data_IF_157932002859
#
_entry.id   IF_157932002859
#
_cell.length_a   1.000
_cell.length_b   1.000
_cell.length_c   1.000
_cell.angle_alpha   90.00
_cell.angle_beta   90.00
_cell.angle_gamma   90.00
#
_symmetry.space_group_name_H-M   'P 1'
#
loop_
_entity.id
_entity.type
_entity.pdbx_description
1 polymer ?
#
# COMPACT_ATOMS: atom_id res chain seq x y z
N UNK A 1 -21.74 -9.13 -12.44
CA UNK A 1 -21.35 -10.73 -11.89
C UNK A 1 -22.22 -10.98 -10.45
N UNK A 2 -23.14 -11.85 -10.39
CA UNK A 2 -23.95 -11.96 -9.65
C UNK A 2 -23.08 -12.92 -8.15
N UNK A 3 -22.82 -12.23 -7.41
CA UNK A 3 -22.10 -12.84 -5.77
C UNK A 3 -23.32 -12.71 -5.01
N UNK A 4 -24.07 -13.77 -4.41
CA UNK A 4 -25.41 -14.35 -3.50
C UNK A 4 -23.83 -15.15 -2.48
N UNK A 5 -24.11 -14.27 -0.85
CA UNK A 5 -22.89 -14.40 -0.32
C UNK A 5 -24.39 -14.66 1.16
N UNK A 6 -24.55 -15.89 0.98
CA UNK A 6 -25.78 -16.19 2.17
C UNK A 6 -24.50 -15.98 3.14
N UNK A 7 -24.71 -15.40 4.95
CA UNK A 7 -24.39 -15.75 6.16
C UNK A 7 -24.92 -16.57 6.58
N UNK A 8 -24.55 -17.62 7.22
CA UNK A 8 -25.63 -18.16 8.29
C UNK A 8 -25.48 -17.32 9.19
N UNK A 9 -26.74 -16.88 9.93
CA UNK A 9 -26.92 -15.62 11.28
C UNK A 9 -26.60 -16.37 12.44
N UNK A 10 -25.71 -15.52 13.00
CA UNK A 10 -25.45 -15.44 14.71
C UNK A 10 -26.62 -14.81 15.25
N UNK A 11 -27.10 -15.96 16.13
CA UNK A 11 -28.68 -16.10 16.43
C UNK A 11 -28.85 -14.40 17.26
N UNK A 12 -30.16 -13.60 16.50
CA UNK A 12 -30.62 -12.88 17.34
C UNK A 12 -30.72 -11.44 16.40
N UNK A 13 -30.06 -11.55 15.07
CA UNK A 13 -30.24 -10.41 13.86
C UNK A 13 -31.12 -9.60 13.50
N UNK A 14 -32.02 -8.98 13.15
CA UNK A 14 -32.90 -8.24 12.64
C UNK A 14 -32.80 -8.16 10.99
N UNK A 15 -33.74 -8.61 10.21
CA UNK A 15 -34.10 -8.85 8.49
C UNK A 15 -32.46 -8.80 7.99
N UNK A 16 -31.76 -9.94 7.45
CA UNK A 16 -30.44 -9.96 6.67
C UNK A 16 -30.64 -8.58 5.66
N UNK A 17 -30.21 -7.58 5.92
CA UNK A 17 -29.58 -6.53 4.89
C UNK A 17 -28.97 -8.03 3.86
N UNK A 18 -29.72 -6.95 2.63
CA UNK A 18 -29.51 -7.35 1.41
C UNK A 18 -28.55 -6.53 0.79
N UNK A 19 -27.25 -6.46 -0.11
CA UNK A 19 -26.49 -5.87 -0.89
C UNK A 19 -26.49 -6.62 -2.14
N UNK A 20 -26.64 -6.08 -3.16
CA UNK A 20 -27.04 -6.68 -4.50
C UNK A 20 -26.58 -5.22 -5.01
N UNK A 21 -25.16 -5.25 -6.04
CA UNK A 21 -24.94 -4.29 -6.94
C UNK A 21 -24.70 -5.19 -8.35
N UNK A 22 -24.80 -4.70 -9.73
CA UNK A 22 -24.77 -4.93 -11.05
C UNK A 22 -23.96 -3.66 -11.82
N UNK A 23 -23.30 -3.95 -12.39
CA UNK A 23 -22.39 -2.67 -13.07
C UNK A 23 -22.03 -3.47 -14.57
N UNK A 24 -21.50 -2.57 -15.65
CA UNK A 24 -20.78 -2.90 -16.70
C UNK A 24 -19.13 -2.26 -16.83
N UNK A 25 -18.29 -2.45 -16.69
CA UNK A 25 -17.11 -1.45 -16.64
C UNK A 25 -16.09 -1.82 -18.08
N UNK A 26 -15.71 -0.87 -18.55
CA UNK A 26 -15.15 -0.20 -19.31
C UNK A 26 -13.73 -0.47 -19.78
N UNK A 27 -13.19 -0.73 -21.04
CA UNK A 27 -11.70 -0.58 -20.88
C UNK A 27 -11.31 -0.56 -22.37
N UNK A 28 -10.60 0.70 -22.98
CA UNK A 28 -10.11 0.72 -24.04
C UNK A 28 -8.37 0.79 -24.19
N UNK A 29 -8.07 0.24 -24.75
CA UNK A 29 -6.61 0.22 -25.62
C UNK A 29 -6.28 0.80 -26.65
N UNK A 30 -5.37 1.82 -26.96
CA UNK A 30 -4.51 1.90 -28.74
C UNK A 30 -3.14 1.77 -28.23
N UNK A 31 -1.96 1.56 -29.17
CA UNK A 31 -1.32 1.23 -29.31
C UNK A 31 -0.62 1.78 -30.56
N UNK A 32 0.70 2.12 -30.68
CA UNK A 32 1.62 2.68 -31.69
C UNK A 32 2.89 2.26 -31.71
N UNK A 33 3.24 1.80 -32.57
CA UNK A 33 4.73 0.63 -32.78
C UNK A 33 5.91 2.10 -33.35
N UNK A 34 6.82 2.16 -32.63
CA UNK A 34 8.05 3.53 -33.16
C UNK A 34 9.68 2.35 -33.44
N UNK A 35 9.48 2.83 -34.53
CA UNK A 35 10.94 2.47 -35.06
C UNK A 35 12.08 3.21 -35.08
N UNK A 36 13.28 3.38 -34.89
CA UNK A 36 14.16 4.47 -35.17
C UNK A 36 13.42 5.93 -34.92
N UNK A 37 12.46 5.88 -34.16
CA UNK A 37 11.83 7.04 -34.07
C UNK A 37 12.89 8.80 -33.05
N UNK A 38 13.91 7.97 -32.52
CA UNK A 38 14.76 9.06 -31.69
C UNK A 38 16.27 8.36 -32.10
N UNK A 39 17.43 9.12 -31.83
CA UNK A 39 18.67 8.85 -31.70
C UNK A 39 18.94 7.20 -30.78
N UNK A 40 19.28 6.32 -31.69
CA UNK A 40 20.08 5.26 -30.39
C UNK A 40 18.30 4.59 -29.55
N UNK A 41 17.34 4.78 -30.35
CA UNK A 41 16.14 3.74 -30.22
C UNK A 41 16.16 3.13 -31.04
N UNK A 42 16.08 1.76 -31.11
CA UNK A 42 16.04 0.60 -31.85
C UNK A 42 14.08 0.50 -31.87
N UNK A 43 13.29 0.09 -30.93
CA UNK A 43 11.84 -0.10 -30.94
C UNK A 43 11.26 0.63 -29.92
N UNK A 44 10.18 1.06 -29.48
CA UNK A 44 9.31 1.61 -29.06
C UNK A 44 7.45 1.74 -29.03
N UNK A 45 7.02 1.38 -27.93
CA UNK A 45 5.51 1.30 -28.43
C UNK A 45 4.90 2.14 -27.23
N UNK A 46 4.29 3.21 -27.67
CA UNK A 46 3.33 3.98 -27.38
C UNK A 46 2.32 3.73 -27.31
N UNK A 47 1.30 3.74 -25.43
CA UNK A 47 -0.02 3.56 -25.82
C UNK A 47 -0.55 4.58 -25.11
N UNK A 48 -2.01 4.47 -25.42
CA UNK A 48 -3.02 4.80 -24.30
C UNK A 48 -3.94 3.85 -23.86
N UNK A 49 -4.43 4.03 -22.32
CA UNK A 49 -5.62 3.38 -21.72
C UNK A 49 -5.59 3.78 -21.47
N UNK A 50 -7.47 3.56 -21.50
CA UNK A 50 -8.63 4.19 -20.60
C UNK A 50 -9.30 2.51 -19.40
N UNK A 51 -9.18 2.72 -18.24
CA UNK A 51 -10.46 1.75 -17.80
C UNK A 51 -11.01 1.62 -16.72
N UNK A 52 -11.76 1.27 -16.21
CA UNK A 52 -12.90 1.34 -15.38
C UNK A 52 -12.57 0.25 -14.29
N UNK A 53 -12.32 0.79 -12.77
CA UNK A 53 -12.35 -0.49 -11.95
C UNK A 53 -13.19 -0.04 -10.46
N UNK A 54 -13.40 -1.46 -9.56
CA UNK A 54 -14.00 -0.66 -8.48
C UNK A 54 -14.18 -2.06 -7.54
N UNK A 55 -14.02 -1.69 -6.40
CA UNK A 55 -14.16 -2.75 -4.91
C UNK A 55 -15.71 -3.00 -4.73
N UNK A 56 -16.07 -4.34 -4.60
CA UNK A 56 -17.57 -3.86 -4.10
C UNK A 56 -17.60 -3.75 -2.78
N UNK A 57 -19.07 -3.07 -2.70
CA UNK A 57 -19.35 -2.56 -1.05
C UNK A 57 -19.33 -3.91 -0.33
N UNK A 58 -19.89 -3.98 0.87
CA UNK A 58 -19.93 -5.22 2.15
C UNK A 58 -20.48 -4.73 3.39
N UNK A 59 -20.34 -5.99 3.80
CA UNK A 59 -20.37 -5.49 5.26
C UNK A 59 -19.49 -5.47 6.65
N UNK A 60 -19.35 -4.61 7.36
CA UNK A 60 -18.72 -4.67 8.31
C UNK A 60 -19.10 -5.78 9.19
N UNK A 61 -18.04 -6.34 10.29
CA UNK A 61 -18.33 -7.75 10.93
C UNK A 61 -18.74 -7.52 12.52
N UNK A 62 -19.19 -6.26 12.61
CA UNK A 62 -19.56 -5.88 13.89
C UNK A 62 -21.15 -5.68 14.40
N UNK A 63 -21.83 -6.53 15.24
CA UNK A 63 -23.03 -6.57 15.42
C UNK A 63 -24.05 -5.83 15.62
N UNK A 64 -25.29 -5.34 15.38
CA UNK A 64 -25.85 -4.12 15.48
C UNK A 64 -26.21 -3.53 16.54
N UNK A 65 -26.22 -2.59 17.15
CA UNK A 65 -26.88 -2.07 18.30
C UNK A 65 -28.34 -2.39 18.83
N UNK A 66 -28.61 -2.44 19.56
CA UNK A 66 -29.82 -2.64 20.59
C UNK A 66 -30.65 -1.24 20.27
N UNK A 67 -31.79 -1.28 20.21
CA UNK A 67 -32.51 -0.16 19.90
C UNK A 67 -33.46 -0.99 20.99
N UNK A 68 -33.62 0.10 22.44
CA UNK A 68 -33.10 1.48 22.20
C UNK A 68 -31.85 1.01 22.94
N UNK A 69 -31.21 1.75 22.64
CA UNK A 69 -29.31 1.69 22.77
C UNK A 69 -29.16 1.75 24.51
N UNK A 70 -29.04 0.90 25.10
CA UNK A 70 -28.54 0.93 26.93
C UNK A 70 -27.30 1.84 27.17
N UNK A 71 -27.77 2.45 28.23
CA UNK A 71 -26.88 3.61 28.93
C UNK A 71 -25.61 2.82 29.09
N UNK A 72 -24.42 3.31 28.90
CA UNK A 72 -23.40 2.57 29.27
C UNK A 72 -22.06 2.38 27.91
N UNK A 73 -21.15 1.02 27.90
CA UNK A 73 -20.17 0.83 27.41
C UNK A 73 -20.84 -0.03 26.12
N UNK A 74 -21.17 0.07 24.78
CA UNK A 74 -21.81 -0.24 23.69
C UNK A 74 -20.49 -0.77 22.94
N UNK A 75 -20.48 -2.21 22.33
CA UNK A 75 -19.67 -2.56 21.19
C UNK A 75 -20.40 -3.11 20.16
N UNK A 76 -21.08 -1.92 19.51
CA UNK A 76 -22.02 -2.37 18.13
C UNK A 76 -22.09 -1.27 17.25
N UNK A 77 -22.49 -1.56 15.67
CA UNK A 77 -22.68 -1.19 14.70
C UNK A 77 -24.07 -0.31 14.83
N UNK A 78 -23.65 0.91 14.76
CA UNK A 78 -25.06 1.59 13.51
C UNK A 78 -25.67 1.24 12.67
N UNK A 79 -26.72 1.38 12.25
CA UNK A 79 -27.28 1.02 10.64
C UNK A 79 -26.49 1.15 9.92
N UNK A 80 -26.09 2.52 9.56
CA UNK A 80 -24.63 3.07 8.41
C UNK A 80 -23.20 2.54 8.70
N UNK A 81 -23.05 2.11 10.37
CA UNK A 81 -21.99 1.25 10.12
C UNK A 81 -21.98 -0.44 9.57
N UNK A 82 -22.85 -1.05 9.47
CA UNK A 82 -23.12 -2.29 8.95
C UNK A 82 -22.40 -2.66 7.95
N UNK A 83 -22.81 -1.76 7.15
CA UNK A 83 -22.63 -2.07 5.42
C UNK A 83 -21.59 -0.56 5.12
N UNK A 84 -20.62 -0.98 3.77
CA UNK A 84 -20.32 -0.12 3.03
C UNK A 84 -20.78 -0.48 1.38
N UNK A 85 -20.46 0.70 0.70
CA UNK A 85 -20.93 1.32 -0.66
C UNK A 85 -19.55 0.83 -1.64
N UNK A 86 -20.03 0.13 -3.18
CA UNK A 86 -18.85 0.14 -3.83
C UNK A 86 -18.26 2.02 -3.79
N UNK A 87 -16.97 1.23 -4.40
CA UNK A 87 -16.32 2.48 -4.52
C UNK A 87 -15.72 2.40 -5.98
N UNK A 88 -15.38 3.29 -7.17
CA UNK A 88 -15.08 2.70 -8.57
C UNK A 88 -14.14 4.09 -8.99
N UNK A 89 -13.26 3.44 -9.92
CA UNK A 89 -12.02 4.52 -10.46
C UNK A 89 -12.18 4.17 -11.92
N UNK A 90 -12.07 6.01 -12.58
CA UNK A 90 -11.45 5.73 -13.98
C UNK A 90 -10.09 5.89 -13.77
N UNK A 91 -9.10 4.94 -15.33
CA UNK A 91 -7.55 5.15 -15.11
C UNK A 91 -7.92 5.60 -16.76
N UNK A 92 -6.76 6.44 -16.84
CA UNK A 92 -5.95 7.02 -17.53
C UNK A 92 -4.58 7.16 -17.64
N UNK A 93 -3.78 6.81 -18.43
CA UNK A 93 -2.79 6.06 -18.42
C UNK A 93 -2.17 6.20 -19.73
N UNK A 94 -0.81 7.07 -20.10
CA UNK A 94 -0.13 7.05 -21.06
C UNK A 94 1.23 6.26 -20.94
N UNK A 95 1.59 5.83 -21.89
CA UNK A 95 2.75 4.98 -21.43
C UNK A 95 3.75 4.46 -22.55
N UNK A 96 5.34 4.35 -22.36
CA UNK A 96 6.06 4.31 -23.47
C UNK A 96 7.02 2.97 -23.03
N UNK A 97 7.00 1.85 -23.82
CA UNK A 97 7.94 0.53 -23.59
C UNK A 97 9.05 1.08 -24.59
N UNK A 98 10.19 0.90 -24.28
CA UNK A 98 11.28 1.14 -25.78
C UNK A 98 12.46 0.50 -25.23
N UNK A 99 13.37 0.03 -26.31
CA UNK A 99 14.93 -0.45 -26.21
C UNK A 99 15.46 0.39 -27.05
N UNK A 100 16.60 0.33 -26.68
CA UNK A 100 17.55 1.55 -26.92
C UNK A 100 19.24 0.83 -26.81
N UNK A 101 20.54 1.21 -27.62
CA UNK A 101 21.81 0.72 -27.65
C UNK A 101 21.78 -0.55 -28.19
N UNK A 102 21.03 -0.94 -29.42
CA UNK A 102 21.28 -2.97 -29.80
C UNK A 102 20.49 -3.07 -28.68
N UNK A 103 19.64 -2.90 -27.67
CA UNK A 103 18.70 -3.92 -26.96
C UNK A 103 19.59 -3.88 -25.27
N UNK A 104 20.34 -3.19 -25.27
CA UNK A 104 21.59 -2.91 -24.02
C UNK A 104 20.44 -1.80 -23.22
N UNK A 105 19.63 -1.26 -23.00
CA UNK A 105 18.85 -0.12 -22.72
C UNK A 105 17.17 -0.13 -22.59
N UNK A 106 16.79 -1.33 -21.75
CA UNK A 106 15.30 -1.12 -21.78
C UNK A 106 14.90 -0.03 -21.06
N UNK A 107 13.80 0.60 -21.65
CA UNK A 107 13.35 2.16 -20.73
C UNK A 107 11.61 2.01 -20.93
N UNK A 108 11.16 1.95 -19.89
CA UNK A 108 9.63 1.88 -19.81
C UNK A 108 9.00 3.00 -18.80
N UNK A 109 8.75 3.76 -19.10
CA UNK A 109 7.77 4.88 -18.47
C UNK A 109 6.06 5.49 -18.62
N UNK A 110 5.33 5.37 -17.41
CA UNK A 110 3.93 5.90 -17.74
C UNK A 110 4.02 6.87 -16.98
N UNK A 111 2.76 7.28 -17.27
CA UNK A 111 1.78 8.17 -16.57
C UNK A 111 0.42 7.59 -16.23
N UNK A 112 0.20 7.97 -15.24
CA UNK A 112 -1.26 7.91 -14.70
C UNK A 112 -2.08 8.48 -14.04
N UNK A 113 -3.63 8.85 -14.34
CA UNK A 113 -4.59 9.47 -13.58
C UNK A 113 -5.62 8.74 -13.29
N UNK A 114 -5.62 8.42 -12.09
CA UNK A 114 -6.91 7.77 -11.60
C UNK A 114 -8.08 8.47 -10.53
N UNK A 115 -8.82 8.46 -11.26
CA UNK A 115 -10.13 9.31 -10.48
C UNK A 115 -10.48 7.87 -9.73
N UNK A 116 -11.29 8.50 -8.32
CA UNK A 116 -11.67 7.41 -7.93
C UNK A 116 -13.10 8.21 -6.70
N UNK A 117 -14.28 7.46 -7.01
CA UNK A 117 -15.51 7.81 -6.60
C UNK A 117 -15.72 7.06 -5.16
N UNK A 118 -15.93 7.75 -4.22
CA UNK A 118 -16.73 7.04 -2.74
C UNK A 118 -15.83 6.33 -2.61
N UNK A 119 -14.18 6.67 -2.11
CA UNK A 119 -13.21 5.93 -1.45
C UNK A 119 -13.53 5.15 -0.28
N UNK A 120 -13.42 3.93 -0.30
CA UNK A 120 -13.75 3.21 1.12
C UNK A 120 -12.55 3.32 1.53
N UNK A 121 -12.37 3.69 2.93
CA UNK A 121 -11.34 3.93 3.70
C UNK A 121 -11.63 3.19 5.15
N UNK A 122 -10.40 2.68 5.84
CA UNK A 122 -10.69 2.07 7.41
C UNK A 122 -11.05 3.43 8.40
N UNK A 123 -12.12 3.04 9.09
CA UNK A 123 -12.84 4.05 10.08
C UNK A 123 -12.97 2.69 11.37
N UNK A 124 -13.74 3.49 12.51
CA UNK A 124 -14.24 2.90 13.59
C UNK A 124 -15.78 3.28 13.82
N UNK A 125 -16.47 1.95 14.59
CA UNK A 125 -17.51 2.42 14.84
C UNK A 125 -17.64 3.45 16.03
N UNK A 126 -18.94 4.10 16.26
CA UNK A 126 -19.00 5.36 16.37
C UNK A 126 -19.03 4.24 18.63
N UNK A 127 -19.71 3.35 18.49
CA UNK A 127 -20.20 2.59 19.53
C UNK A 127 -19.28 1.96 19.81
N UNK A 128 -17.99 1.76 20.53
CA UNK A 128 -16.93 0.48 21.05
C UNK A 128 -15.93 0.71 19.98
N UNK A 129 -15.47 1.60 19.30
CA UNK A 129 -14.49 1.84 18.58
C UNK A 129 -13.94 0.67 17.73
N UNK A 130 -14.88 0.02 17.02
CA UNK A 130 -14.53 -1.21 16.40
C UNK A 130 -13.65 -1.16 14.97
N UNK A 131 -12.73 -1.62 14.51
CA UNK A 131 -12.16 -1.50 13.01
C UNK A 131 -13.75 -1.76 12.30
N UNK A 132 -13.77 -0.81 11.27
CA UNK A 132 -14.84 -1.00 9.84
C UNK A 132 -14.32 -0.41 8.44
N UNK A 133 -14.88 -0.51 7.54
CA UNK A 133 -14.74 0.10 6.55
C UNK A 133 -15.82 1.03 6.20
N UNK A 134 -15.54 2.80 6.38
CA UNK A 134 -17.06 3.02 5.33
C UNK A 134 -16.26 3.54 4.19
N UNK A 135 -17.49 4.56 3.50
CA UNK A 135 -17.15 5.68 2.34
C UNK A 135 -16.72 6.49 2.88
N UNK A 136 -15.71 7.10 2.53
CA UNK A 136 -15.41 8.85 2.55
C UNK A 136 -16.16 9.62 1.33
N UNK A 137 -15.10 10.38 0.14
CA UNK A 137 -15.54 11.06 -0.84
C UNK A 137 -14.50 10.80 -1.98
N UNK A 138 -14.26 12.13 -3.15
CA UNK A 138 -13.86 11.05 -4.25
C UNK A 138 -12.28 11.97 -3.98
N UNK A 139 -11.75 11.02 -4.50
CA UNK A 139 -9.95 11.18 -4.70
C UNK A 139 -9.12 10.90 -5.85
N UNK A 140 -8.48 11.63 -5.91
CA UNK A 140 -7.32 11.45 -7.09
C UNK A 140 -5.89 10.18 -6.68
N UNK A 141 -5.63 9.69 -7.29
CA UNK A 141 -4.26 9.44 -7.49
C UNK A 141 -3.40 9.86 -9.19
N UNK A 142 -2.57 10.30 -9.09
CA UNK A 142 -2.00 10.31 -9.81
C UNK A 142 -0.49 10.42 -10.48
N UNK A 143 0.32 10.31 -11.09
CA UNK A 143 1.58 9.86 -10.93
C UNK A 143 2.39 9.38 -12.25
N UNK A 144 3.78 9.19 -12.06
CA UNK A 144 4.70 8.37 -12.88
C UNK A 144 4.99 7.43 -12.69
N UNK A 145 5.39 6.44 -13.07
CA UNK A 145 6.28 5.24 -13.19
C UNK A 145 7.46 4.84 -13.98
N UNK A 146 8.67 4.71 -13.99
CA UNK A 146 9.97 4.50 -14.46
C UNK A 146 10.65 3.17 -14.21
N UNK A 147 10.87 2.08 -14.98
CA UNK A 147 11.37 0.95 -14.60
C UNK A 147 12.98 1.32 -15.92
N UNK A 148 13.79 0.98 -15.47
CA UNK A 148 15.22 0.68 -16.77
C UNK A 148 15.49 -0.12 -16.43
N UNK A 149 16.44 -1.02 -17.55
CA UNK A 149 16.69 -2.05 -17.31
C UNK A 149 18.55 -1.73 -18.40
N UNK A 150 19.46 -1.54 -18.12
CA UNK A 150 20.65 -1.18 -18.43
C UNK A 150 21.66 -2.54 -18.61
N UNK A 151 21.95 -3.08 -20.16
CA UNK A 151 24.14 -3.51 -19.82
C UNK A 151 24.67 -2.82 -19.72
N UNK A 152 25.05 -1.77 -18.90
CA UNK A 152 26.23 -1.07 -19.06
C UNK A 152 27.60 -1.66 -19.73
N UNK A 153 27.71 -2.66 -19.27
CA UNK A 153 29.09 -3.57 -20.16
C UNK A 153 28.88 -5.09 -20.31
N UNK A 154 29.37 -6.41 -20.76
CA UNK A 154 29.10 -7.52 -20.56
C UNK A 154 29.29 -8.22 -19.47
N UNK A 155 29.77 -7.34 -18.29
CA UNK A 155 29.61 -7.93 -16.94
C UNK A 155 29.05 -7.14 -15.99
N UNK A 156 28.29 -6.03 -16.36
CA UNK A 156 27.84 -4.96 -15.10
C UNK A 156 26.78 -4.82 -16.08
N UNK A 157 25.48 -5.30 -15.22
CA UNK A 157 23.87 -4.71 -15.55
C UNK A 157 23.49 -4.02 -14.32
N UNK A 158 22.52 -3.16 -14.74
CA UNK A 158 21.93 -1.79 -13.78
C UNK A 158 20.24 -2.09 -14.15
N UNK A 159 19.40 -2.60 -13.13
CA UNK A 159 18.29 -2.48 -12.79
C UNK A 159 17.52 -1.69 -11.89
N UNK A 160 16.45 0.08 -12.17
CA UNK A 160 16.12 1.05 -11.75
C UNK A 160 14.65 1.06 -11.77
N UNK A 161 14.13 1.30 -10.49
CA UNK A 161 12.72 1.86 -10.55
C UNK A 161 12.27 2.91 -9.92
N UNK A 162 11.17 3.60 -10.20
CA UNK A 162 10.86 4.79 -9.63
C UNK A 162 9.44 4.92 -9.61
N UNK A 163 8.85 5.26 -8.74
CA UNK A 163 7.13 5.44 -9.01
C UNK A 163 7.48 6.71 -7.88
N UNK A 164 6.55 8.42 -8.59
CA UNK A 164 6.00 9.19 -7.87
C UNK A 164 4.56 8.99 -7.86
N UNK A 165 3.79 8.76 -6.75
CA UNK A 165 1.90 8.83 -6.63
C UNK A 165 2.04 10.24 -5.85
N UNK A 166 1.14 10.65 -6.41
CA UNK A 166 0.15 11.83 -4.87
C UNK A 166 -1.10 11.81 -5.34
N UNK A 167 -1.70 10.78 -3.88
CA UNK A 167 -3.23 10.27 -3.78
C UNK A 167 -3.19 11.46 -3.09
N UNK A 168 -4.80 12.16 -2.57
CA UNK A 168 -5.42 12.80 -2.38
C UNK A 168 -6.99 12.84 -2.19
N UNK A 169 -7.59 13.72 -1.35
CA UNK A 169 -9.14 13.42 -1.55
C UNK A 169 -9.51 15.23 -2.46
N UNK A 170 -10.08 15.01 -3.64
CA UNK A 170 -10.87 16.00 -3.74
C UNK A 170 -11.85 16.90 -3.86
N UNK A 171 -12.51 16.31 -2.90
CA UNK A 171 -13.56 16.98 -2.06
C UNK A 171 -13.54 16.53 -0.22
N UNK A 172 -13.85 17.63 0.41
CA UNK A 172 -14.51 17.22 1.86
C UNK A 172 -15.26 16.27 2.11
N UNK A 173 -14.61 15.55 3.02
CA UNK A 173 -15.16 13.88 3.66
C UNK A 173 -15.19 14.48 5.02
N UNK A 174 -16.98 15.30 5.42
CA UNK A 174 -17.08 15.11 6.74
C UNK A 174 -17.11 13.73 7.44
N UNK A 175 -16.75 13.85 8.76
CA UNK A 175 -16.57 12.46 9.69
C UNK A 175 -16.13 11.52 9.15
N UNK A 176 -15.04 10.98 7.96
CA UNK A 176 -14.20 10.34 7.69
C UNK A 176 -13.32 9.63 8.32
N UNK A 177 -12.83 10.58 9.40
CA UNK A 177 -11.55 9.70 10.23
C UNK A 177 -12.57 9.56 11.57
N UNK A 178 -12.51 8.38 12.42
CA UNK A 178 -12.78 7.94 13.37
C UNK A 178 -11.73 8.08 14.07
N UNK A 179 -12.14 8.29 14.97
CA UNK A 179 -11.21 9.06 16.38
C UNK A 179 -11.55 8.46 17.87
N UNK A 180 -11.21 7.79 18.54
CA UNK A 180 -11.29 6.94 20.17
C UNK A 180 -11.86 8.32 20.63
N UNK A 181 -13.10 8.24 21.46
CA UNK A 181 -13.86 9.07 22.13
C UNK A 181 -12.95 9.21 23.16
N UNK A 182 -12.86 10.65 23.75
CA UNK A 182 -12.93 11.03 24.93
C UNK A 182 -11.44 10.21 25.82
N UNK A 183 -10.54 11.14 25.85
CA UNK A 183 -9.12 11.52 26.96
C UNK A 183 -9.18 12.97 26.48
N UNK A 184 -10.47 13.86 26.34
CA UNK A 184 -9.78 15.48 26.74
C UNK A 184 -9.64 15.45 27.94
N UNK A 185 -8.42 16.08 28.20
CA UNK A 185 -7.84 16.03 29.82
C UNK A 185 -8.32 16.78 31.21
N UNK A 186 -9.52 16.00 31.55
CA UNK A 186 -10.51 16.31 32.25
C UNK A 186 -11.62 15.22 32.48
N UNK A 187 -11.94 14.37 31.45
CA UNK A 187 -12.74 13.56 31.52
C UNK A 187 -12.41 11.89 31.70
N UNK A 188 -12.42 11.15 32.53
CA UNK A 188 -11.93 9.90 32.48
C UNK A 188 -13.31 8.68 31.91
N UNK A 189 -14.14 9.19 31.53
CA UNK A 189 -14.95 8.38 30.82
C UNK A 189 -14.78 8.00 30.00
N UNK A 190 -14.46 7.19 29.25
CA UNK A 190 -14.10 6.96 27.91
C UNK A 190 -15.66 6.92 26.78
N UNK A 191 -16.12 8.35 26.15
CA UNK A 191 -17.03 8.33 25.32
C UNK A 191 -17.32 7.63 24.35
N UNK A 192 -18.60 7.97 23.37
CA UNK A 192 -18.62 7.21 22.11
C UNK A 192 -17.24 7.80 21.48
N UNK A 193 -16.97 7.14 20.11
CA UNK A 193 -15.88 7.16 19.21
C UNK A 193 -16.50 9.10 18.69
N UNK A 194 -15.17 9.36 18.22
CA UNK A 194 -15.56 10.59 17.87
C UNK A 194 -15.40 10.55 16.11
N UNK A 195 -16.03 11.16 15.48
CA UNK A 195 -15.05 11.44 14.37
C UNK A 195 -14.40 12.90 13.68
N UNK A 196 -13.58 12.80 12.74
CA UNK A 196 -12.97 14.32 12.49
C UNK A 196 -13.08 14.18 10.87
N UNK A 197 -13.16 15.76 10.81
CA UNK A 197 -13.59 15.86 8.93
C UNK A 197 -12.25 15.39 8.21
N UNK A 198 -12.06 14.99 6.98
CA UNK A 198 -11.16 15.07 6.00
C UNK A 198 -11.27 16.22 5.11
N UNK A 199 -10.67 16.92 4.16
CA UNK A 199 -10.62 18.18 3.27
C UNK A 199 -10.03 17.97 2.41
N UNK A 200 -10.45 18.58 1.05
CA UNK A 200 -9.85 18.66 -0.18
C UNK A 200 -8.71 18.86 -0.22
N UNK A 201 -7.77 18.07 -0.65
CA UNK A 201 -6.20 18.24 -0.62
C UNK A 201 -5.72 17.18 0.49
N UNK A 202 -6.43 16.40 1.44
CA UNK A 202 -5.26 15.55 2.27
C UNK A 202 -5.23 14.60 1.67
N UNK A 203 -4.08 13.96 1.92
CA UNK A 203 -3.24 12.93 1.08
C UNK A 203 -4.02 11.63 1.67
N UNK A 204 -4.06 10.68 1.14
CA UNK A 204 -4.68 9.42 1.39
C UNK A 204 -3.27 8.31 2.31
N UNK A 205 -3.50 7.53 3.14
CA UNK A 205 -2.50 6.89 3.63
C UNK A 205 -2.02 5.66 2.98
N UNK A 206 -1.15 5.03 3.43
CA UNK A 206 -0.96 3.65 3.00
C UNK A 206 0.17 3.31 1.65
N UNK A 207 0.51 5.30 1.34
CA UNK A 207 1.49 5.00 -0.04
C UNK A 207 2.07 5.96 0.05
N UNK A 208 4.06 5.98 0.19
CA UNK A 208 5.09 6.74 -0.40
C UNK A 208 4.55 7.34 -1.51
N UNK A 209 5.18 9.07 -1.45
CA UNK A 209 4.93 10.10 -2.55
C UNK A 209 6.12 9.63 -3.61
N UNK A 210 7.25 9.51 -2.97
CA UNK A 210 8.62 9.26 -4.15
C UNK A 210 8.61 7.24 -3.04
N UNK A 211 9.18 6.32 -4.54
CA UNK A 211 9.31 5.11 -3.87
C UNK A 211 10.33 4.72 -4.97
N UNK A 212 11.43 4.13 -4.86
CA UNK A 212 12.29 3.45 -5.76
C UNK A 212 13.38 2.25 -5.31
N UNK A 213 13.86 1.87 -6.27
CA UNK A 213 15.10 0.86 -6.21
C UNK A 213 16.49 0.85 -7.06
N UNK A 214 17.24 0.86 -6.94
CA UNK A 214 17.76 0.35 -7.77
C UNK A 214 19.04 -0.88 -7.71
N UNK A 215 19.27 -1.64 -8.58
CA UNK A 215 20.22 -3.30 -8.45
C UNK A 215 21.60 -2.89 -9.56
N UNK A 216 22.31 -3.17 -9.27
CA UNK A 216 23.62 -3.66 -9.70
C UNK A 216 24.02 -4.95 -9.54
N UNK A 217 24.18 -5.66 -10.74
CA UNK A 217 24.48 -6.90 -10.69
C UNK A 217 26.00 -6.93 -11.53
N UNK A 218 27.29 -7.57 -10.70
CA UNK A 218 28.42 -7.49 -11.78
C UNK A 218 28.57 -9.60 -11.99
N UNK A 219 28.69 -9.48 -13.16
CA UNK A 219 29.35 -11.19 -12.90
C UNK A 219 30.40 -10.96 -14.17
N UNK A 220 31.36 -11.67 -13.35
CA UNK A 220 32.82 -12.12 -13.25
C UNK A 220 32.73 -13.95 -13.75
N UNK A 221 33.38 -14.24 -15.00
CA UNK A 221 33.80 -15.88 -15.09
C UNK A 221 35.33 -15.43 -15.24
N UNK A 222 35.62 -16.24 -14.17
CA UNK A 222 36.84 -16.08 -13.93
C UNK A 222 37.32 -17.35 -14.83
N UNK A 223 39.03 -17.70 -15.01
CA UNK A 223 39.50 -19.02 -15.64
C UNK A 223 39.44 -19.97 -15.45
N UNK A 224 39.22 -19.98 -13.95
CA UNK A 224 39.44 -21.34 -13.36
C UNK A 224 37.83 -22.07 -13.52
N UNK A 225 37.12 -21.82 -14.63
CA UNK A 225 35.88 -21.82 -14.11
C UNK A 225 34.46 -21.68 -13.21
N UNK A 226 35.15 -20.58 -12.77
CA UNK A 226 34.17 -20.37 -11.49
C UNK A 226 33.76 -18.84 -12.00
N UNK A 227 32.22 -18.90 -11.28
CA UNK A 227 31.98 -17.53 -11.31
C UNK A 227 31.38 -16.83 -10.26
N UNK A 228 32.16 -15.66 -10.58
CA UNK A 228 31.48 -14.61 -9.11
C UNK A 228 30.37 -14.09 -9.99
N UNK A 229 29.38 -13.24 -8.79
CA UNK A 229 28.20 -12.19 -9.15
C UNK A 229 28.38 -11.89 -8.07
N UNK A 230 28.24 -10.48 -7.81
CA UNK A 230 28.41 -9.66 -6.71
C UNK A 230 26.88 -8.80 -7.04
N UNK A 231 25.92 -8.69 -6.20
CA UNK A 231 24.71 -8.13 -6.57
C UNK A 231 24.97 -6.62 -5.60
N UNK A 232 24.01 -5.80 -5.58
CA UNK A 232 23.69 -4.91 -4.74
C UNK A 232 22.78 -4.03 -4.76
N UNK A 233 21.84 -3.82 -3.86
CA UNK A 233 20.16 -3.18 -3.91
C UNK A 233 20.04 -2.41 -3.11
N UNK A 234 19.57 -1.49 -3.35
CA UNK A 234 19.21 0.13 -2.86
C UNK A 234 17.52 0.02 -2.94
N UNK A 235 16.77 -0.04 -1.94
CA UNK A 235 15.25 0.77 -1.81
C UNK A 235 15.35 1.81 -0.93
N UNK A 236 14.62 2.93 -1.47
CA UNK A 236 13.91 3.96 -0.70
C UNK A 236 13.01 4.74 -1.10
N UNK A 237 12.17 4.70 0.14
CA UNK A 237 10.73 5.35 0.11
C UNK A 237 10.82 6.81 0.80
N UNK A 238 10.05 7.81 0.09
CA UNK A 238 9.56 8.49 1.36
C UNK A 238 8.84 8.31 2.33
N UNK A 239 8.01 9.31 3.08
CA UNK A 239 7.35 8.85 4.11
C UNK A 239 5.86 8.59 3.80
N UNK A 240 5.49 7.82 4.19
CA UNK A 240 4.05 7.12 4.83
C UNK A 240 3.21 7.61 5.52
N UNK A 241 1.89 8.19 5.37
CA UNK A 241 1.05 8.77 6.36
C UNK A 241 0.09 7.43 6.71
N UNK A 242 -0.37 7.40 7.86
CA UNK A 242 -1.11 6.37 8.88
C UNK A 242 -2.29 6.36 8.69
N UNK A 243 -3.13 7.79 8.68
CA UNK A 243 -4.84 8.15 8.21
C UNK A 243 -4.45 9.36 7.36
N UNK A 244 -5.36 9.57 7.34
CA UNK A 244 -5.89 10.55 5.89
C UNK A 244 -5.77 12.23 6.37
N UNK A 245 -4.86 12.68 5.55
CA UNK A 245 -4.31 14.04 5.94
C UNK A 245 -3.95 14.62 7.04
N UNK A 246 -3.22 12.92 7.90
CA UNK A 246 -2.74 13.27 9.21
C UNK A 246 -4.06 13.42 10.16
N UNK A 247 -5.14 13.56 10.14
CA UNK A 247 -6.53 13.56 10.99
C UNK A 247 -5.95 12.37 11.68
N UNK A 248 -6.84 13.12 12.96
CA UNK A 248 -6.96 11.74 14.39
C UNK A 248 -6.48 11.10 14.19
N UNK A 249 -5.11 12.05 15.17
CA UNK A 249 -4.09 11.14 15.38
C UNK A 249 -3.11 10.29 14.48
N UNK A 250 -3.03 10.83 13.28
CA UNK A 250 -1.92 10.08 12.34
C UNK A 250 -0.76 10.69 12.10
N UNK A 251 -0.43 9.30 12.10
CA UNK A 251 1.33 9.25 11.88
C UNK A 251 2.03 9.60 10.67
N UNK A 252 3.27 10.72 10.43
CA UNK A 252 3.70 10.74 9.56
C UNK A 252 4.74 9.34 9.68
N UNK A 253 5.18 8.21 9.12
CA UNK A 253 6.01 7.56 9.12
C UNK A 253 7.31 7.94 8.24
N UNK A 254 8.54 7.90 9.09
CA UNK A 254 9.96 8.61 8.56
C UNK A 254 9.96 7.72 7.21
N UNK A 255 10.14 8.16 6.31
CA UNK A 255 11.19 8.01 5.07
C UNK A 255 12.17 7.33 4.92
N UNK A 256 12.74 5.87 4.40
CA UNK A 256 14.10 5.48 5.26
C UNK A 256 14.95 4.57 3.16
N UNK A 257 15.53 4.67 3.41
CA UNK A 257 16.72 3.71 2.46
C UNK A 257 17.75 2.52 3.03
N UNK A 258 17.03 1.15 3.09
CA UNK A 258 17.62 -0.08 2.63
C UNK A 258 18.58 -0.30 1.78
N UNK A 259 19.87 -1.12 2.29
CA UNK A 259 20.77 -1.56 1.30
C UNK A 259 20.44 -3.19 1.91
N UNK A 260 20.99 -3.83 0.16
CA UNK A 260 21.11 -4.90 0.09
C UNK A 260 22.54 -5.39 -0.18
N UNK A 261 22.92 -6.25 0.06
CA UNK A 261 24.37 -7.04 -0.71
C UNK A 261 24.64 -8.53 -0.67
N UNK A 262 24.69 -8.92 -1.74
CA UNK A 262 25.57 -10.57 -1.96
C UNK A 262 26.61 -11.09 -3.00
N UNK A 263 27.28 -11.49 -2.09
CA UNK A 263 28.38 -12.63 -3.45
C UNK A 263 28.03 -14.07 -3.14
N UNK A 264 28.01 -14.03 -4.75
CA UNK A 264 27.77 -15.48 -5.24
C UNK A 264 29.08 -16.20 -5.79
N UNK A 265 29.44 -17.31 -5.45
CA UNK A 265 30.46 -18.14 -6.45
C UNK A 265 30.02 -19.47 -6.40
N UNK A 266 29.62 -19.41 -7.72
CA UNK A 266 28.96 -20.59 -8.37
C UNK A 266 30.36 -21.95 -9.40
N UNK A 267 30.18 -22.88 -9.41
CA UNK A 267 30.97 -23.83 -10.46
C UNK A 267 30.23 -25.06 -10.62
N UNK A 268 30.06 -25.60 -11.40
CA UNK A 268 29.10 -26.32 -12.33
C UNK A 268 27.42 -26.08 -11.37
N UNK A 269 26.69 -27.26 -10.46
CA UNK A 269 25.74 -26.98 -9.79
C UNK A 269 25.75 -26.62 -8.72
N UNK A 270 27.05 -26.45 -8.32
CA UNK A 270 26.86 -25.81 -7.17
C UNK A 270 26.99 -24.52 -6.68
N UNK A 271 26.29 -23.83 -5.86
CA UNK A 271 26.40 -22.18 -5.94
C UNK A 271 26.48 -21.81 -4.16
N UNK A 272 27.24 -21.04 -4.05
CA UNK A 272 27.51 -20.84 -2.23
C UNK A 272 27.29 -18.97 -1.98
N UNK A 273 26.76 -18.65 -1.45
CA UNK A 273 26.13 -17.32 -1.74
C UNK A 273 26.24 -16.33 0.05
N UNK A 274 27.42 -15.55 0.48
CA UNK A 274 27.14 -14.83 1.51
C UNK A 274 26.36 -13.39 0.95
N UNK A 275 25.52 -13.34 2.04
CA UNK A 275 24.45 -12.01 1.91
C UNK A 275 24.22 -11.22 2.63
N UNK A 276 23.82 -10.09 2.86
CA UNK A 276 23.92 -9.73 3.56
C UNK A 276 22.56 -8.79 3.32
N UNK A 277 20.94 -9.04 4.23
CA UNK A 277 19.96 -7.84 4.25
C UNK A 277 20.17 -6.93 5.52
N UNK A 278 19.75 -5.49 4.56
CA UNK A 278 19.30 -4.54 5.69
C UNK A 278 20.94 -3.97 6.29
N UNK A 279 21.95 -4.13 5.22
CA UNK A 279 23.76 -3.83 5.37
C UNK A 279 23.85 -2.51 5.88
N UNK A 280 23.33 -1.85 6.35
CA UNK A 280 23.30 -0.24 6.77
C UNK A 280 23.19 -0.75 8.79
N UNK A 281 22.19 -1.74 8.61
CA UNK A 281 21.49 -2.02 9.80
C UNK A 281 20.49 -0.69 10.26
N UNK A 282 19.91 -0.15 8.97
CA UNK A 282 18.81 0.68 9.39
C UNK A 282 17.50 0.32 10.47
N UNK A 283 17.15 1.16 11.19
CA UNK A 283 16.02 1.16 11.75
C UNK A 283 14.77 2.23 11.21
N UNK A 284 13.97 1.98 10.82
CA UNK A 284 12.67 2.58 10.11
C UNK A 284 11.23 1.87 10.78
N UNK A 285 10.65 2.36 11.09
CA UNK A 285 9.00 1.99 11.32
C UNK A 285 8.29 1.84 9.84
N UNK A 286 7.23 1.43 9.67
CA UNK A 286 6.82 0.56 8.49
C UNK A 286 5.06 0.86 8.77
N UNK A 287 4.54 0.79 10.41
CA UNK A 287 2.99 0.71 10.06
C UNK A 287 3.03 1.06 11.59
N UNK A 288 1.46 1.60 12.22
CA UNK A 288 1.08 1.80 13.31
C UNK A 288 0.02 0.45 13.55
N UNK A 289 0.21 0.40 14.29
CA UNK A 289 -0.94 -1.32 15.08
C UNK A 289 -2.17 -0.44 16.18
N UNK A 290 -1.45 0.61 17.13
CA UNK A 290 -2.34 1.15 17.94
C UNK A 290 -1.38 2.45 17.77
N UNK A 291 -2.06 3.85 17.62
CA UNK A 291 -1.71 5.03 17.46
C UNK A 291 -2.34 5.76 18.91
N UNK A 292 -1.83 7.50 19.28
CA UNK A 292 -1.78 8.06 20.51
C UNK A 292 -3.35 7.93 21.03
N UNK A 293 -4.17 7.79 20.51
CA UNK A 293 -5.69 8.00 20.57
C UNK A 293 -6.09 6.58 21.57
N UNK A 294 -4.85 5.54 20.92
CA UNK A 294 -5.50 4.43 22.35
C UNK A 294 -5.29 4.52 23.52
N UNK A 295 -6.00 5.04 24.30
CA UNK A 295 -6.36 5.31 25.63
C UNK A 295 -7.44 4.78 26.31
N UNK A 296 -7.13 3.58 27.21
CA UNK A 296 -8.29 3.10 27.49
C UNK A 296 -8.39 3.03 29.09
N UNK A 297 -9.73 2.87 29.83
CA UNK A 297 -9.40 2.35 31.72
C UNK A 297 -9.47 1.17 31.92
N UNK A 298 -8.42 0.75 32.56
CA UNK A 298 -8.16 -0.81 32.65
C UNK A 298 -9.26 -1.10 34.40
N UNK A 299 -10.58 -0.77 34.68
CA UNK A 299 -11.54 -1.49 35.63
C UNK A 299 -10.91 -1.07 37.29
N UNK A 300 -10.08 0.18 37.12
CA UNK A 300 -9.15 0.24 38.36
C UNK A 300 -9.54 1.89 38.23
N UNK A 301 -10.07 3.10 39.48
CA UNK A 301 -9.70 4.25 39.39
C UNK A 301 -8.94 4.91 39.05
N UNK A 302 -8.77 5.70 38.09
CA UNK A 302 -7.24 6.63 37.87
C UNK A 302 -6.26 5.62 36.90
N UNK A 303 -6.69 4.75 36.35
CA UNK A 303 -5.31 3.65 35.55
C UNK A 303 -5.73 4.08 34.14
N UNK A 304 -4.99 4.19 33.61
CA UNK A 304 -5.09 4.31 32.58
C UNK A 304 -4.08 3.54 31.68
N UNK A 305 -4.79 3.01 30.64
CA UNK A 305 -3.27 2.09 29.38
C UNK A 305 -3.44 2.71 28.96
N UNK A 306 -2.15 3.14 28.15
CA UNK A 306 -1.50 3.60 26.77
C UNK A 306 -0.97 2.64 26.32
N UNK A 307 -1.47 2.19 24.59
CA UNK A 307 -0.74 1.68 23.82
C UNK A 307 -0.50 2.45 22.60
N UNK A 308 0.97 1.86 22.65
CA UNK A 308 1.16 2.66 21.08
C UNK A 308 2.66 2.02 20.86
N UNK A 309 1.76 1.40 19.38
CA UNK A 309 2.73 0.13 18.69
C UNK A 309 3.14 0.65 17.15
N UNK A 310 4.28 0.16 16.65
CA UNK A 310 4.52 0.34 15.83
C UNK A 310 5.38 -0.80 15.23
N UNK A 311 5.13 -1.00 14.17
CA UNK A 311 6.15 -2.35 13.25
C UNK A 311 7.16 -1.89 12.44
N UNK A 312 8.15 -2.40 12.84
CA UNK A 312 9.76 -2.27 12.13
C UNK A 312 9.95 -3.04 10.78
N UNK A 313 11.15 -2.34 10.34
CA UNK A 313 11.84 -3.09 9.27
C UNK A 313 12.53 -4.79 10.14
N UNK A 314 12.93 -5.28 9.26
CA UNK A 314 13.74 -6.36 10.09
C UNK A 314 15.40 -5.57 10.47
N UNK A 315 16.06 -6.05 11.71
CA UNK A 315 17.48 -5.87 11.93
C UNK A 315 18.66 -6.34 10.18
N UNK A 316 20.03 -5.71 10.47
CA UNK A 316 20.34 -6.16 9.59
C UNK A 316 20.89 -7.75 9.99
N UNK A 317 20.51 -8.48 8.43
CA UNK A 317 20.39 -9.90 8.77
C UNK A 317 22.07 -10.85 7.51
N UNK A 318 22.69 -11.32 8.36
CA UNK A 318 23.58 -11.63 7.16
C UNK A 318 23.67 -13.29 7.00
N UNK A 319 23.86 -13.60 6.17
CA UNK A 319 23.61 -15.50 6.26
C UNK A 319 24.43 -16.02 4.56
N UNK A 320 24.65 -17.35 4.96
CA UNK A 320 25.14 -18.14 4.03
C UNK A 320 24.02 -19.10 3.47
N UNK A 321 23.75 -18.97 2.54
CA UNK A 321 23.31 -20.21 1.30
C UNK A 321 23.94 -20.75 0.80
N UNK A 322 23.80 -22.06 0.17
CA UNK A 322 24.32 -23.39 -0.48
C UNK A 322 23.13 -23.82 -1.31
N UNK A 323 23.57 -23.59 -2.88
CA UNK A 323 22.41 -24.12 -3.67
C UNK A 323 23.19 -25.56 -4.46
N UNK A 324 22.65 -26.51 -4.50
CA UNK A 324 23.07 -27.35 -5.62
C UNK A 324 21.69 -28.05 -6.46
N UNK A 325 22.01 -27.86 -7.45
CA UNK A 325 21.17 -27.78 -9.06
C UNK A 325 21.62 -29.64 -9.35
N UNK A 326 20.04 -30.32 -8.84
CA UNK A 326 20.11 -31.72 -9.28
C UNK A 326 20.08 -31.40 -11.13
N UNK A 327 21.06 -32.53 -11.97
CA UNK A 327 20.44 -32.48 -13.13
C UNK A 327 18.91 -33.42 -13.19
N UNK A 328 18.13 -33.35 -13.59
CA UNK A 328 16.94 -34.34 -13.92
C UNK A 328 16.78 -34.52 -15.85
#
# INVERSE_FOLDING_TARGET
IMVDIPLVGIVGTPDPKKISEDDVIFKFNTSYQLEDALPGMGSGNLYFTFSEGYRTGGFNGVGACPDPLPPGQNVCALPDELTFGTDKTNNYEVGLKSDWLDQRLTANVSLFYIQWNDVQIDTITVNGAQPIIGNASDAVSKGLELALKYQLTDRLSVFGSYSYTNAKLVKDAPGAVGVRGGHNAGNPTVGPAESVDAFDGDRLPGTPVHQGGVNLNYFWPMSSGLNLELDYGLTAISNVYTKIGLRGSGEALGGFTVHKASASLSKGPWTATLYADNLTNKFARTGVRADRDYIDTVGVPNFRLRRYYHNIIRPRTIGLDFRYKFDL
#
